data_IF_179221420846
#
_entry.id   IF_179221420846
#
_cell.length_a   1.000
_cell.length_b   1.000
_cell.length_c   1.000
_cell.angle_alpha   90.00
_cell.angle_beta   90.00
_cell.angle_gamma   90.00
#
_symmetry.space_group_name_H-M   'P 1'
#
loop_
_entity.id
_entity.type
_entity.pdbx_description
1 polymer ?
#
# COMPACT_ATOMS: atom_id res chain seq x y z
N UNK A 1 28.98 -1.95 7.31
CA UNK A 1 27.70 -2.00 8.04
C UNK A 1 26.90 -2.68 6.75
N UNK A 2 25.95 -3.32 7.51
CA UNK A 2 24.75 -3.93 7.02
C UNK A 2 23.50 -3.24 6.21
N UNK A 3 23.33 -3.36 5.19
CA UNK A 3 22.34 -2.32 4.39
C UNK A 3 21.10 -2.21 5.31
N UNK A 4 20.59 -3.51 5.94
CA UNK A 4 19.37 -3.83 6.90
C UNK A 4 19.70 -2.64 7.91
N UNK A 5 20.91 -2.54 9.10
CA UNK A 5 20.72 -1.95 10.08
C UNK A 5 20.78 -0.38 9.69
N UNK A 6 21.21 -0.27 8.46
CA UNK A 6 20.88 1.31 7.86
C UNK A 6 19.38 1.53 7.55
N UNK A 7 18.55 0.93 7.12
CA UNK A 7 17.44 1.08 6.55
C UNK A 7 16.42 1.06 8.13
N UNK A 8 16.35 -0.11 8.96
CA UNK A 8 15.97 -0.05 10.69
C UNK A 8 16.66 1.21 11.10
N UNK A 9 17.68 1.66 11.08
CA UNK A 9 17.99 3.21 11.42
C UNK A 9 17.08 4.24 11.20
N UNK A 10 16.84 4.44 10.15
CA UNK A 10 16.65 4.96 9.42
C UNK A 10 15.30 5.18 9.61
N UNK A 11 14.14 4.16 9.28
CA UNK A 11 13.12 3.88 10.16
C UNK A 11 12.51 5.00 11.13
N UNK A 12 13.73 4.33 12.23
CA UNK A 12 13.61 5.02 13.52
C UNK A 12 13.58 6.89 13.51
N UNK A 13 14.99 7.22 12.49
CA UNK A 13 14.85 8.69 12.43
C UNK A 13 13.39 9.07 11.85
N UNK A 14 13.08 8.55 10.91
CA UNK A 14 11.65 8.87 9.87
C UNK A 14 10.24 8.49 10.53
N UNK A 15 10.36 8.03 11.93
CA UNK A 15 9.26 6.77 12.64
C UNK A 15 7.77 7.16 12.21
N UNK A 16 7.63 9.18 12.38
CA UNK A 16 6.34 9.23 12.20
C UNK A 16 6.10 9.36 11.22
N UNK A 17 6.65 9.43 9.83
CA UNK A 17 6.08 9.39 8.71
C UNK A 17 5.86 8.01 8.06
N UNK A 18 6.88 6.79 8.61
CA UNK A 18 6.60 4.99 7.78
C UNK A 18 5.44 4.91 8.94
N UNK A 19 5.22 5.65 10.26
CA UNK A 19 4.09 4.77 10.62
C UNK A 19 2.58 5.21 10.26
N UNK A 20 2.86 6.06 9.99
CA UNK A 20 1.79 6.46 8.80
C UNK A 20 1.13 6.19 7.90
N UNK A 21 2.59 5.78 6.70
CA UNK A 21 2.60 5.63 5.54
C UNK A 21 2.02 3.35 6.01
N UNK A 22 3.08 3.10 6.72
CA UNK A 22 2.40 1.43 7.56
C UNK A 22 0.72 1.27 7.92
N UNK A 23 0.21 2.99 9.06
CA UNK A 23 -1.09 2.67 9.16
C UNK A 23 -1.88 2.70 7.99
N UNK A 24 -1.59 3.44 6.95
CA UNK A 24 -2.33 3.47 5.66
C UNK A 24 -2.38 2.27 4.89
N UNK A 25 -1.35 2.07 5.02
CA UNK A 25 -1.44 0.41 3.73
C UNK A 25 -2.18 -0.65 4.88
N UNK A 26 -1.58 -0.65 6.12
CA UNK A 26 -2.86 -1.86 6.91
C UNK A 26 -4.12 -2.06 6.68
N UNK A 27 -4.70 -0.96 7.02
CA UNK A 27 -5.86 -0.48 7.00
C UNK A 27 -6.26 -0.50 5.08
N UNK A 28 -5.41 -0.26 4.33
CA UNK A 28 -6.00 -0.24 3.36
C UNK A 28 -6.20 -1.90 2.74
N UNK A 29 -5.45 -3.01 3.23
CA UNK A 29 -4.94 -4.17 3.03
C UNK A 29 -6.54 -4.87 3.78
N UNK A 30 -6.44 -4.32 4.85
CA UNK A 30 -7.87 -4.84 6.26
C UNK A 30 -8.98 -4.53 5.45
N UNK A 31 -9.64 -3.11 4.23
CA UNK A 31 -10.52 -2.57 3.38
C UNK A 31 -10.62 -3.74 2.12
N UNK A 32 -9.95 -3.64 1.61
CA UNK A 32 -9.39 -4.75 0.54
C UNK A 32 -10.22 -5.95 0.97
N UNK A 33 -9.77 -6.74 1.65
CA UNK A 33 -10.06 -8.04 2.26
C UNK A 33 -11.51 -8.24 2.49
N UNK A 34 -11.88 -7.03 3.34
CA UNK A 34 -13.53 -7.54 3.96
C UNK A 34 -14.63 -7.03 2.79
N UNK A 35 -13.88 -5.98 2.30
CA UNK A 35 -14.87 -5.69 0.43
C UNK A 35 -15.03 -7.12 -0.43
N UNK A 36 -13.53 -7.47 -0.48
CA UNK A 36 -13.42 -8.34 -1.70
C UNK A 36 -14.60 -9.94 -1.37
N UNK A 37 -13.87 -10.13 0.45
CA UNK A 37 -14.82 -11.17 0.67
C UNK A 37 -16.32 -11.27 0.86
N UNK A 38 -16.87 -10.23 1.44
CA UNK A 38 -18.21 -9.97 1.19
C UNK A 38 -18.88 -10.00 -0.43
N UNK A 39 -17.92 -9.41 -1.66
CA UNK A 39 -18.42 -9.18 -2.97
C UNK A 39 -18.38 -10.53 -3.32
N UNK A 40 -17.20 -11.72 -2.78
CA UNK A 40 -17.44 -12.77 -3.76
C UNK A 40 -17.86 -13.52 -2.64
N UNK A 41 -18.69 -13.81 -1.46
CA UNK A 41 -19.73 -14.51 -1.49
C UNK A 41 -20.94 -14.87 -1.84
N UNK A 42 -21.30 -16.48 -1.54
CA UNK A 42 -22.37 -16.92 -2.80
C UNK A 42 -24.01 -16.32 -1.77
N UNK A 43 -23.70 -16.12 -0.94
CA UNK A 43 -24.70 -15.97 -0.08
C UNK A 43 -25.32 -14.49 0.07
N UNK A 44 -24.07 -13.56 -0.22
CA UNK A 44 -24.25 -12.49 -0.55
C UNK A 44 -24.99 -11.89 -2.19
N UNK A 45 -24.38 -12.70 -3.02
CA UNK A 45 -24.79 -12.84 -4.71
C UNK A 45 -26.17 -12.94 -4.67
N UNK A 46 -26.65 -14.37 -3.86
CA UNK A 46 -27.71 -14.72 -4.22
C UNK A 46 -29.06 -13.67 -3.47
N UNK A 47 -28.63 -13.50 -2.40
CA UNK A 47 -29.75 -12.08 -1.69
C UNK A 47 -29.66 -10.95 -2.56
N UNK A 48 -28.47 -10.12 -3.33
CA UNK A 48 -28.39 -9.42 -4.34
C UNK A 48 -28.82 -9.80 -5.11
N UNK A 49 -28.53 -10.40 -5.61
CA UNK A 49 -28.85 -11.05 -7.68
C UNK A 49 -30.03 -9.93 -8.55
N UNK A 50 -30.76 -9.73 -7.62
CA UNK A 50 -32.34 -9.35 -7.64
C UNK A 50 -31.86 -7.72 -7.62
N UNK A 51 -31.04 -7.62 -7.17
CA UNK A 51 -30.96 -5.71 -6.70
C UNK A 51 -29.34 -5.61 -8.03
N UNK A 52 -29.60 -5.47 -9.17
CA UNK A 52 -28.35 -5.59 -9.89
C UNK A 52 -27.47 -4.34 -9.59
N UNK A 53 -28.19 -2.98 -9.30
CA UNK A 53 -27.19 -1.58 -8.42
C UNK A 53 -26.59 -2.22 -7.55
N UNK A 54 -26.58 -3.02 -6.68
CA UNK A 54 -25.87 -3.27 -5.12
C UNK A 54 -24.44 -3.86 -5.75
N UNK A 55 -24.08 -5.15 -6.37
CA UNK A 55 -23.61 -5.88 -7.28
C UNK A 55 -22.55 -4.69 -7.75
N UNK A 56 -23.55 -4.46 -8.75
CA UNK A 56 -22.62 -2.93 -9.48
C UNK A 56 -21.66 -1.97 -7.64
N UNK A 57 -22.30 -1.59 -7.09
CA UNK A 57 -22.18 -0.49 -6.22
C UNK A 57 -20.48 -1.28 -5.66
N UNK A 58 -20.91 -2.15 -5.48
CA UNK A 58 -19.30 -3.17 -4.63
C UNK A 58 -18.63 -3.05 -5.69
N UNK A 59 -19.20 -3.62 -6.96
CA UNK A 59 -17.19 -4.01 -7.54
C UNK A 59 -16.72 -2.25 -8.04
N UNK A 60 -17.70 -1.03 -8.42
CA UNK A 60 -16.96 0.06 -8.34
C UNK A 60 -16.68 0.46 -7.19
N UNK A 61 -17.32 0.36 -5.96
CA UNK A 61 -16.76 0.90 -5.02
C UNK A 61 -15.43 0.12 -4.63
N UNK A 62 -15.15 -1.04 -4.68
CA UNK A 62 -13.78 -1.77 -4.97
C UNK A 62 -12.76 -1.11 -5.69
N UNK A 63 -13.20 -0.79 -7.12
CA UNK A 63 -12.63 -0.19 -8.43
C UNK A 63 -11.98 1.19 -7.52
N UNK A 64 -12.95 1.81 -6.92
CA UNK A 64 -12.88 3.66 -6.59
C UNK A 64 -11.76 3.33 -5.60
N UNK A 65 -11.37 2.41 -4.51
CA UNK A 65 -10.53 2.07 -3.26
C UNK A 65 -9.28 1.81 -3.71
N UNK A 66 -9.40 1.20 -4.91
CA UNK A 66 -8.29 0.99 -5.58
C UNK A 66 -7.35 1.76 -6.02
N UNK A 67 -7.79 2.70 -6.77
CA UNK A 67 -7.37 4.64 -7.29
C UNK A 67 -7.14 5.02 -5.92
N UNK A 68 -8.19 5.37 -5.08
CA UNK A 68 -7.45 6.59 -4.01
C UNK A 68 -6.20 5.96 -3.04
N UNK A 69 -6.61 4.41 -2.76
CA UNK A 69 -5.33 3.85 -2.01
C UNK A 69 -4.00 4.01 -2.77
N UNK A 70 -4.23 3.77 -3.88
CA UNK A 70 -2.72 4.02 -5.02
C UNK A 70 -2.35 5.60 -4.88
N UNK A 71 -3.21 6.53 -5.22
CA UNK A 71 -3.09 7.96 -5.04
C UNK A 71 -2.38 8.19 -4.28
N UNK A 72 -3.14 8.08 -2.76
CA UNK A 72 -2.74 8.64 -1.32
C UNK A 72 -1.17 7.76 -1.12
N UNK A 73 -0.79 6.45 -1.46
CA UNK A 73 -0.23 5.96 -1.31
C UNK A 73 1.26 6.44 -2.08
N UNK A 74 0.73 6.93 -3.82
CA UNK A 74 1.64 7.87 -4.41
C UNK A 74 2.17 9.02 -3.51
N UNK A 75 1.78 9.49 -3.18
CA UNK A 75 1.69 10.91 -2.60
C UNK A 75 2.32 10.95 -1.32
N UNK A 76 2.13 10.12 -0.41
CA UNK A 76 3.03 9.37 0.86
C UNK A 76 4.69 8.98 0.26
N UNK A 77 4.49 8.57 -0.40
CA UNK A 77 6.07 7.84 -0.81
C UNK A 77 7.17 9.33 -1.94
N UNK A 78 5.74 9.99 -2.43
CA UNK A 78 6.59 10.98 -2.87
C UNK A 78 7.34 12.39 -1.89
N UNK A 79 6.27 12.59 -1.27
CA UNK A 79 6.76 13.19 0.29
C UNK A 79 8.14 12.30 0.82
N UNK A 80 7.81 11.40 1.29
CA UNK A 80 9.02 10.68 1.35
C UNK A 80 10.48 10.81 0.92
N UNK A 81 10.58 10.37 -0.32
CA UNK A 81 10.94 10.73 -0.63
C UNK A 81 11.85 12.53 -1.25
N UNK A 82 10.77 12.99 -0.85
CA UNK A 82 10.95 14.53 -1.20
C UNK A 82 11.62 15.07 0.06
N UNK A 83 11.79 14.93 0.85
CA UNK A 83 11.80 15.12 2.52
C UNK A 83 13.04 14.81 2.82
N UNK A 84 13.91 13.55 2.25
CA UNK A 84 15.05 12.69 2.10
C UNK A 84 15.83 13.64 0.93
N UNK A 85 15.77 14.09 -0.02
CA UNK A 85 16.64 14.58 -1.36
C UNK A 85 17.74 14.83 -0.68
N UNK A 86 18.15 15.15 0.47
CA UNK A 86 19.19 16.05 1.14
C UNK A 86 20.10 15.29 1.73
N UNK A 87 19.83 14.54 2.38
CA UNK A 87 20.34 12.87 2.97
C UNK A 87 20.99 12.00 1.97
N UNK A 88 20.17 11.94 0.80
CA UNK A 88 20.19 10.75 -0.52
C UNK A 88 21.46 11.69 -1.04
N UNK A 89 21.15 12.88 -1.13
CA UNK A 89 22.19 14.12 -1.72
C UNK A 89 23.44 13.22 -1.09
N UNK A 90 23.94 13.38 0.07
CA UNK A 90 24.92 13.38 0.95
C UNK A 90 25.71 11.96 0.91
N UNK A 91 24.72 11.01 0.56
CA UNK A 91 25.09 9.37 0.54
C UNK A 91 25.64 9.78 -0.82
N UNK A 92 25.60 9.73 -2.20
CA UNK A 92 25.71 9.81 -3.41
C UNK A 92 26.99 10.85 -3.26
N UNK A 93 27.72 12.00 -2.39
CA UNK A 93 28.71 12.66 -2.57
C UNK A 93 29.27 12.30 -1.86
N UNK A 94 29.31 11.42 -0.76
CA UNK A 94 30.01 10.71 0.21
C UNK A 94 30.77 9.59 -0.49
N UNK A 95 30.39 9.08 -2.15
CA UNK A 95 30.62 7.98 -2.58
C UNK A 95 29.95 6.54 -3.04
N UNK A 96 28.88 6.76 -2.07
CA UNK A 96 27.45 5.55 -2.27
C UNK A 96 27.28 5.57 -3.95
N UNK A 97 27.41 4.21 -4.46
CA UNK A 97 26.72 4.06 -5.75
C UNK A 97 25.53 4.09 -6.23
N UNK A 98 24.24 4.70 -6.82
CA UNK A 98 22.98 4.66 -6.67
C UNK A 98 22.30 3.25 -6.28
N UNK A 99 23.16 2.27 -7.42
CA UNK A 99 22.30 0.97 -6.86
C UNK A 99 22.86 0.50 -5.69
N UNK A 100 22.85 0.90 -4.83
CA UNK A 100 23.19 0.79 -2.87
C UNK A 100 22.26 1.69 -2.45
N UNK A 101 21.88 3.18 -2.99
CA UNK A 101 20.76 3.65 -2.36
C UNK A 101 19.49 3.12 -2.69
N UNK A 102 19.30 2.67 -3.86
CA UNK A 102 18.17 2.30 -4.50
C UNK A 102 18.14 0.92 -3.85
N UNK A 103 18.98 0.16 -3.85
CA UNK A 103 18.76 -1.14 -2.44
C UNK A 103 18.33 -1.04 -1.32
N UNK A 104 18.66 0.21 -0.36
CA UNK A 104 18.26 0.42 0.45
C UNK A 104 16.86 0.84 0.71
N UNK A 105 16.33 1.76 0.11
CA UNK A 105 14.94 2.31 -0.28
C UNK A 105 13.89 0.82 -0.71
N UNK A 106 14.50 0.39 -1.76
CA UNK A 106 13.80 -1.42 -1.59
C UNK A 106 13.41 -1.69 -0.03
N UNK A 107 14.58 -1.94 0.19
CA UNK A 107 14.85 -2.43 1.49
C UNK A 107 13.53 -1.99 2.74
N UNK A 108 13.85 -0.72 2.68
CA UNK A 108 12.66 -0.07 3.65
C UNK A 108 11.43 -0.13 3.00
N UNK A 109 11.20 -0.54 2.01
CA UNK A 109 9.99 -0.14 1.37
C UNK A 109 9.35 -1.94 1.48
N UNK A 110 10.08 -2.58 1.61
CA UNK A 110 9.91 -3.71 1.60
C UNK A 110 9.64 -4.06 3.23
N UNK A 111 10.48 -3.90 4.60
CA UNK A 111 9.88 -3.56 5.51
C UNK A 111 8.76 -3.19 6.09
N UNK A 112 8.39 -2.17 5.60
CA UNK A 112 7.23 -1.23 5.81
C UNK A 112 5.87 -1.70 5.24
N UNK A 113 5.87 -2.57 3.93
CA UNK A 113 4.71 -3.41 3.17
C UNK A 113 4.66 -4.85 3.66
N UNK A 114 6.02 -5.48 4.38
CA UNK A 114 5.65 -6.51 4.79
C UNK A 114 5.15 -6.52 6.18
N UNK A 115 5.15 -5.80 7.17
CA UNK A 115 4.97 -5.54 8.40
C UNK A 115 3.20 -5.08 7.95
N UNK A 116 3.02 -4.06 6.76
CA UNK A 116 1.68 -3.70 6.68
C UNK A 116 1.18 -4.90 6.46
N UNK A 117 1.14 -6.13 5.59
CA UNK A 117 0.51 -7.01 4.91
C UNK A 117 0.13 -7.69 6.12
N UNK A 118 1.24 -7.67 6.99
CA UNK A 118 0.81 -8.77 8.21
C UNK A 118 -0.59 -8.37 8.87
N UNK A 119 -0.19 -7.15 9.48
CA UNK A 119 -1.09 -6.39 10.58
C UNK A 119 -2.81 -6.06 10.01
N UNK A 120 -2.76 -5.36 8.67
CA UNK A 120 -3.43 -5.83 7.48
C UNK A 120 -4.66 -6.66 7.17
N UNK A 121 -4.00 -8.38 7.03
CA UNK A 121 -4.29 -9.47 7.64
C UNK A 121 -5.27 -10.13 8.47
N UNK A 122 -4.50 -9.82 9.34
CA UNK A 122 -4.96 -9.96 10.86
C UNK A 122 -6.07 -9.35 11.41
N UNK A 123 -5.55 -8.26 11.24
CA UNK A 123 -7.03 -7.04 11.60
C UNK A 123 -8.29 -7.44 10.51
N UNK A 124 -8.19 -7.76 9.31
CA UNK A 124 -8.91 -7.77 8.44
C UNK A 124 -9.72 -9.28 8.79
N UNK A 125 -9.07 -10.23 8.98
CA UNK A 125 -9.83 -11.61 9.13
C UNK A 125 -10.67 -11.22 10.91
N UNK A 126 -9.92 -10.18 11.73
CA UNK A 126 -10.49 -9.65 12.97
C UNK A 126 -11.92 -9.15 12.91
N UNK A 127 -11.55 -7.77 12.33
CA UNK A 127 -12.99 -7.37 11.82
C UNK A 127 -13.84 -7.66 10.84
N UNK A 128 -13.50 -9.20 10.12
CA UNK A 128 -14.61 -9.12 8.72
C UNK A 128 -16.03 -9.09 9.08
N UNK A 129 -16.05 -10.26 10.06
CA UNK A 129 -17.61 -10.10 10.95
C UNK A 129 -17.77 -8.80 11.20
N UNK A 130 -17.44 -7.68 11.37
CA UNK A 130 -18.36 -6.38 11.78
C UNK A 130 -18.29 -5.71 10.69
N UNK A 131 -17.55 -5.99 9.60
CA UNK A 131 -17.80 -5.09 8.49
C UNK A 131 -18.80 -5.62 7.75
N UNK A 132 -18.92 -6.72 7.75
CA UNK A 132 -20.36 -7.94 6.82
C UNK A 132 -21.42 -7.51 7.63
N UNK A 133 -22.01 -7.42 8.86
CA UNK A 133 -22.85 -6.47 9.53
C UNK A 133 -23.05 -5.05 9.34
N UNK A 134 -22.38 -4.52 9.51
CA UNK A 134 -22.86 -2.87 8.65
C UNK A 134 -22.82 -3.30 7.30
N UNK A 135 -22.29 -3.73 6.97
CA UNK A 135 -22.50 -3.56 5.46
C UNK A 135 -23.81 -4.56 4.91
N UNK A 136 -24.21 -5.37 5.58
CA UNK A 136 -25.53 -5.80 4.69
C UNK A 136 -27.04 -5.17 5.65
N UNK A 137 -26.30 -4.01 6.50
CA UNK A 137 -27.43 -3.61 7.31
C UNK A 137 -27.65 -2.37 6.35
N UNK A 138 -26.60 -1.59 6.04
CA UNK A 138 -26.41 -0.17 4.93
C UNK A 138 -27.37 -0.94 3.59
N UNK A 139 -27.43 -2.30 3.54
CA UNK A 139 -28.40 -2.81 2.09
C UNK A 139 -29.37 -3.19 2.41
N UNK A 140 -29.72 -3.12 3.88
CA UNK A 140 -31.18 -3.38 3.92
C UNK A 140 -31.59 -4.98 4.02
N UNK A 141 -30.41 -5.77 3.78
CA UNK A 141 -31.07 -7.38 3.10
C UNK A 141 -30.60 -7.95 4.78
N UNK A 142 -31.48 -8.72 5.33
CA UNK A 142 -31.82 -9.40 6.42
C UNK A 142 -30.90 -11.03 6.05
N UNK A 143 -30.62 -11.46 7.34
CA UNK A 143 -30.09 -13.27 7.55
C UNK A 143 -28.65 -13.47 7.07
N UNK A 144 -27.54 -12.39 6.93
CA UNK A 144 -26.46 -12.56 6.75
C UNK A 144 -25.39 -12.28 7.52
N UNK A 145 -24.96 -12.88 8.44
CA UNK A 145 -24.66 -12.09 9.76
C UNK A 145 -23.05 -12.79 10.01
N UNK A 146 -22.48 -13.46 8.87
CA UNK A 146 -20.95 -13.69 8.65
C UNK A 146 -20.59 -14.31 7.35
N UNK A 147 -19.29 -13.80 6.79
CA UNK A 147 -18.97 -14.02 5.39
C UNK A 147 -17.66 -15.16 6.00
N UNK A 148 -17.64 -16.42 5.63
CA UNK A 148 -16.24 -17.00 5.78
C UNK A 148 -15.04 -16.48 5.13
N UNK A 149 -13.65 -16.59 5.68
CA UNK A 149 -12.53 -16.29 4.91
C UNK A 149 -12.19 -17.17 4.29
N UNK A 150 -12.05 -16.68 3.18
CA UNK A 150 -11.57 -17.41 1.57
C UNK A 150 -10.29 -16.76 1.17
N UNK A 151 -9.99 -18.77 0.43
CA UNK A 151 -8.40 -18.33 0.18
C UNK A 151 -8.18 -17.08 -1.55
N UNK A 152 -9.97 -17.41 -2.06
CA UNK A 152 -10.24 -16.48 -2.94
C UNK A 152 -9.43 -14.89 -2.57
N UNK A 153 -10.43 -14.46 -1.34
CA UNK A 153 -10.28 -13.16 -0.91
C UNK A 153 -8.92 -12.99 -0.60
N UNK A 154 -8.26 -13.75 -0.04
CA UNK A 154 -6.91 -13.12 0.25
C UNK A 154 -6.13 -13.40 -0.76
N UNK A 155 -6.11 -13.68 -1.99
CA UNK A 155 -5.25 -14.11 -3.48
C UNK A 155 -5.47 -12.86 -3.53
N UNK A 156 -6.67 -12.23 -4.26
CA UNK A 156 -7.20 -10.75 -5.22
C UNK A 156 -6.57 -9.82 -4.15
N UNK A 157 -6.65 -9.79 -2.76
CA UNK A 157 -6.12 -8.62 -1.76
C UNK A 157 -4.73 -8.19 -2.48
N UNK A 158 -3.71 -10.12 -2.17
CA UNK A 158 -2.30 -9.88 -1.95
C UNK A 158 -1.74 -9.08 -3.28
N UNK A 159 -2.67 -9.98 -4.22
CA UNK A 159 -2.42 -9.34 -6.02
C UNK A 159 -2.63 -8.02 -5.75
N UNK A 160 -3.78 -7.54 -5.76
CA UNK A 160 -3.80 -5.42 -5.53
C UNK A 160 -2.37 -4.84 -4.94
N UNK A 161 -2.25 -5.82 -3.54
CA UNK A 161 -1.31 -5.14 -2.69
C UNK A 161 -0.07 -4.51 -3.09
N UNK A 162 0.39 -6.02 -3.52
CA UNK A 162 2.04 -6.64 -4.89
C UNK A 162 1.81 -5.22 -5.82
N UNK A 163 1.04 -4.96 -6.84
CA UNK A 163 0.70 -4.17 -7.19
C UNK A 163 0.60 -2.57 -6.87
N UNK A 164 0.58 -2.45 -5.81
CA UNK A 164 0.56 -1.23 -5.22
C UNK A 164 2.22 -1.02 -4.52
N UNK A 165 2.88 -2.14 -3.53
CA UNK A 165 4.43 -2.62 -3.70
C UNK A 165 5.39 -1.79 -5.12
N UNK A 166 4.82 -2.76 -6.27
CA UNK A 166 5.36 -2.30 -7.38
C UNK A 166 5.82 -1.36 -7.81
N UNK A 167 4.41 -0.31 -7.83
CA UNK A 167 4.06 1.45 -8.11
C UNK A 167 5.07 1.66 -7.05
N UNK A 168 5.20 1.22 -5.71
CA UNK A 168 5.81 2.22 -5.06
C UNK A 168 7.50 2.25 -5.36
N UNK A 169 8.34 0.94 -5.21
CA UNK A 169 9.34 0.42 -5.89
C UNK A 169 9.82 1.47 -7.37
N UNK A 170 9.03 1.43 -7.90
CA UNK A 170 9.24 2.11 -9.33
C UNK A 170 9.54 3.57 -8.94
N UNK A 171 8.54 4.14 -8.22
CA UNK A 171 8.53 5.39 -8.08
C UNK A 171 10.22 5.54 -7.14
N UNK A 172 10.65 4.75 -6.36
CA UNK A 172 11.51 4.92 -6.02
C UNK A 172 12.41 4.88 -7.03
N UNK A 173 12.78 4.10 -7.99
CA UNK A 173 13.80 4.13 -9.23
C UNK A 173 13.23 5.17 -9.97
N UNK A 174 12.15 5.98 -10.20
CA UNK A 174 11.83 7.22 -10.84
C UNK A 174 12.65 8.38 -10.16
N UNK A 175 12.77 8.31 -8.79
CA UNK A 175 13.13 9.23 -8.38
C UNK A 175 14.70 9.51 -8.09
N UNK A 176 15.38 8.50 -7.94
CA UNK A 176 16.84 8.20 -8.25
C UNK A 176 17.22 8.38 -9.62
N UNK A 177 17.02 8.18 -10.69
CA UNK A 177 17.11 9.09 -12.22
C UNK A 177 16.90 10.16 -12.71
N UNK A 178 15.53 10.88 -12.04
CA UNK A 178 15.40 12.38 -11.87
C UNK A 178 16.58 13.43 -11.28
N UNK A 179 16.70 12.64 -10.20
CA UNK A 179 17.78 13.01 -9.32
C UNK A 179 19.40 13.16 -10.16
N UNK A 180 19.62 11.93 -10.88
CA UNK A 180 21.11 11.75 -11.31
C UNK A 180 20.89 12.96 -12.43
N UNK A 181 19.79 13.20 -13.44
CA UNK A 181 19.52 13.94 -14.49
C UNK A 181 20.08 15.95 -13.93
N UNK A 182 19.41 16.02 -12.52
CA UNK A 182 19.55 17.37 -11.85
C UNK A 182 20.88 17.79 -11.99
N UNK A 183 21.57 16.72 -11.14
CA UNK A 183 23.04 16.59 -10.79
C UNK A 183 23.68 16.74 -12.21
N UNK A 184 23.68 16.56 -13.09
CA UNK A 184 24.64 16.12 -14.27
C UNK A 184 24.47 18.03 -14.87
N UNK A 185 23.23 18.31 -15.16
CA UNK A 185 22.94 19.53 -15.61
C UNK A 185 23.37 20.73 -14.48
N UNK A 186 23.58 20.76 -13.57
CA UNK A 186 24.40 22.03 -12.63
C UNK A 186 26.11 21.67 -12.64
N UNK A 187 26.20 20.82 -13.46
CA UNK A 187 27.93 20.20 -13.52
C UNK A 187 27.97 20.89 -14.89
N UNK A 188 27.31 20.86 -16.03
CA UNK A 188 27.02 21.35 -17.17
C UNK A 188 27.08 22.74 -17.08
N UNK A 189 26.16 23.73 -16.33
CA UNK A 189 26.35 25.14 -16.81
C UNK A 189 27.00 25.68 -15.33
N UNK A 190 27.84 25.00 -14.50
CA UNK A 190 29.19 26.14 -14.46
C UNK A 190 30.18 25.55 -14.93
N UNK A 191 30.53 24.51 -16.22
CA UNK A 191 31.66 24.76 -16.34
C UNK A 191 31.69 25.85 -17.93
#
# INVERSE_FOLDING_TARGET
MSLFRLAKKNIQNYAAQRLKQFIWIAMSIMLYFCIISIRSNEAVIEKTQHIPFLLATLYYGEVLLFFVCTAVTYQMTKRFLKNRKQELLLYETAGMKKRKIFCLLCQEQFLIYGGAILFGFIHGMLFLKLFTVIFIKLIGVHGINSVPITLYALSITTMLVVIIILLSIWQCYKFIQEFKREQLYKVEEKA
#
